data_IF_245848008205
#
_entry.id   IF_245848008205
#
_cell.length_a   1.000
_cell.length_b   1.000
_cell.length_c   1.000
_cell.angle_alpha   90.00
_cell.angle_beta   90.00
_cell.angle_gamma   90.00
#
_symmetry.space_group_name_H-M   'P 1'
#
loop_
_entity.id
_entity.type
_entity.pdbx_description
1 polymer ?
#
# COMPACT_ATOMS: atom_id res chain seq x y z
N UNK A 1 -23.49 -18.86 -0.98
CA UNK A 1 -23.58 -20.19 -1.99
C UNK A 1 -22.96 -20.00 -3.37
N UNK A 2 -21.80 -20.09 -4.05
CA UNK A 2 -21.15 -19.68 -5.38
C UNK A 2 -22.04 -20.06 -6.30
N UNK A 3 -22.37 -19.66 -7.43
CA UNK A 3 -23.22 -20.53 -8.67
C UNK A 3 -22.45 -21.68 -9.20
N UNK A 4 -21.36 -22.02 -8.99
CA UNK A 4 -20.61 -23.05 -9.06
C UNK A 4 -20.82 -24.28 -8.14
N UNK A 5 -21.20 -23.41 -7.03
CA UNK A 5 -21.69 -24.76 -6.19
C UNK A 5 -22.71 -24.86 -6.19
N UNK A 6 -23.87 -23.96 -6.63
CA UNK A 6 -25.20 -24.21 -6.76
C UNK A 6 -25.09 -25.51 -7.98
N UNK A 7 -24.55 -25.51 -8.90
CA UNK A 7 -24.79 -26.50 -10.33
C UNK A 7 -24.19 -27.65 -9.74
N UNK A 8 -23.06 -27.53 -9.24
CA UNK A 8 -22.84 -28.98 -8.35
C UNK A 8 -23.25 -29.85 -7.53
N UNK A 9 -24.45 -28.51 -6.52
CA UNK A 9 -25.26 -29.56 -5.99
C UNK A 9 -26.60 -29.76 -7.13
N UNK A 10 -26.92 -29.38 -7.75
CA UNK A 10 -27.50 -29.74 -9.14
C UNK A 10 -26.99 -30.87 -9.74
N UNK A 11 -26.25 -30.99 -9.76
CA UNK A 11 -25.61 -32.11 -10.64
C UNK A 11 -25.14 -33.02 -9.51
N UNK A 12 -25.40 -33.38 -8.47
CA UNK A 12 -25.03 -34.43 -7.38
C UNK A 12 -26.21 -34.73 -7.41
N UNK A 13 -27.78 -34.17 -7.12
CA UNK A 13 -28.90 -34.21 -6.97
C UNK A 13 -29.61 -34.85 -8.40
N UNK A 14 -29.13 -35.08 -9.96
CA UNK A 14 -29.46 -35.41 -10.25
C UNK A 14 -28.88 -36.88 -11.02
N UNK A 15 -27.72 -36.67 -10.25
CA UNK A 15 -27.01 -38.22 -10.33
C UNK A 15 -27.72 -39.04 -9.33
N UNK A 16 -28.07 -38.66 -7.98
CA UNK A 16 -28.84 -39.28 -7.03
C UNK A 16 -30.25 -39.79 -7.81
N UNK A 17 -30.95 -38.56 -8.53
CA UNK A 17 -32.59 -39.19 -9.14
C UNK A 17 -32.03 -40.27 -10.17
N UNK A 18 -31.51 -40.11 -11.11
CA UNK A 18 -30.55 -41.24 -12.09
C UNK A 18 -30.61 -42.80 -11.43
N UNK A 19 -30.03 -42.57 -10.32
CA UNK A 19 -29.94 -43.82 -9.57
C UNK A 19 -30.87 -44.60 -8.66
N UNK A 20 -31.70 -43.45 -8.32
CA UNK A 20 -33.18 -43.98 -7.83
C UNK A 20 -34.34 -44.27 -9.04
N UNK A 21 -34.00 -43.96 -10.02
CA UNK A 21 -34.30 -44.26 -11.58
C UNK A 21 -34.54 -45.76 -11.94
N UNK A 22 -32.77 -45.82 -12.20
CA UNK A 22 -32.52 -47.40 -12.02
C UNK A 22 -32.94 -48.24 -11.26
N UNK A 23 -33.28 -48.56 -9.85
CA UNK A 23 -33.34 -49.13 -8.88
C UNK A 23 -34.30 -49.36 -8.80
N UNK A 24 -35.72 -48.67 -9.57
CA UNK A 24 -36.85 -48.93 -9.75
C UNK A 24 -37.28 -49.23 -10.74
N UNK A 25 -35.74 -49.38 -11.96
CA UNK A 25 -36.56 -49.97 -13.83
C UNK A 25 -37.58 -48.63 -14.37
N UNK A 26 -36.96 -47.47 -13.87
CA UNK A 26 -37.66 -46.08 -14.96
C UNK A 26 -36.89 -45.82 -16.15
N UNK A 27 -37.47 -44.79 -16.60
CA UNK A 27 -36.60 -44.31 -17.63
C UNK A 27 -35.94 -43.43 -17.03
N UNK A 28 -34.77 -43.10 -17.31
CA UNK A 28 -33.44 -42.04 -17.06
C UNK A 28 -33.52 -41.21 -18.46
N UNK A 29 -34.00 -41.18 -19.79
CA UNK A 29 -33.54 -40.65 -20.82
C UNK A 29 -33.56 -38.77 -20.23
N UNK A 30 -34.56 -38.11 -19.62
CA UNK A 30 -34.85 -36.97 -19.16
C UNK A 30 -33.93 -36.58 -18.66
N UNK A 31 -33.57 -37.52 -17.25
CA UNK A 31 -32.47 -37.13 -16.42
C UNK A 31 -30.97 -36.69 -16.67
N UNK A 32 -30.71 -38.11 -17.92
CA UNK A 32 -29.27 -37.64 -18.21
C UNK A 32 -29.31 -36.81 -19.03
N UNK A 33 -29.91 -35.99 -19.67
CA UNK A 33 -30.25 -35.14 -20.54
C UNK A 33 -29.91 -33.90 -19.85
N UNK A 34 -30.55 -33.51 -18.79
CA UNK A 34 -30.31 -32.58 -17.57
C UNK A 34 -29.29 -32.61 -16.95
N UNK A 35 -28.69 -33.81 -17.02
CA UNK A 35 -27.19 -33.80 -16.40
C UNK A 35 -26.56 -33.65 -17.01
N UNK A 36 -26.50 -33.83 -18.58
CA UNK A 36 -25.75 -33.27 -19.55
C UNK A 36 -25.67 -31.55 -20.11
N UNK A 37 -26.63 -31.26 -19.62
CA UNK A 37 -27.10 -29.81 -19.83
C UNK A 37 -26.17 -28.96 -18.71
N UNK A 38 -26.51 -29.59 -17.36
CA UNK A 38 -26.09 -29.26 -16.11
C UNK A 38 -24.44 -29.07 -16.00
N UNK A 39 -23.60 -30.54 -16.10
CA UNK A 39 -22.54 -30.34 -16.82
C UNK A 39 -21.73 -29.17 -17.62
N UNK A 40 -22.52 -29.49 -18.80
CA UNK A 40 -22.29 -28.13 -19.74
C UNK A 40 -22.49 -26.31 -19.57
N UNK A 41 -23.30 -26.40 -18.35
CA UNK A 41 -23.36 -25.15 -17.42
C UNK A 41 -22.27 -25.08 -16.44
N UNK A 42 -21.70 -25.71 -15.94
CA UNK A 42 -21.01 -26.26 -14.86
C UNK A 42 -19.67 -26.04 -15.63
N UNK A 43 -18.98 -26.45 -16.57
CA UNK A 43 -17.94 -26.13 -17.26
C UNK A 43 -17.63 -24.73 -18.23
N UNK A 44 -19.38 -24.33 -18.58
CA UNK A 44 -19.17 -23.02 -18.62
C UNK A 44 -18.95 -22.00 -17.86
N UNK A 45 -19.72 -22.24 -16.79
CA UNK A 45 -18.83 -21.53 -15.33
C UNK A 45 -17.84 -20.91 -14.63
N UNK A 46 -17.14 -22.51 -14.65
CA UNK A 46 -15.95 -22.50 -14.53
C UNK A 46 -14.99 -21.83 -15.58
N UNK A 47 -15.11 -22.13 -16.67
CA UNK A 47 -14.59 -21.12 -17.73
C UNK A 47 -14.31 -19.65 -17.26
N UNK A 48 -15.59 -19.24 -16.73
CA UNK A 48 -15.87 -17.41 -17.00
C UNK A 48 -15.41 -17.15 -15.84
N UNK A 49 -15.37 -18.13 -14.68
CA UNK A 49 -14.63 -17.62 -13.99
C UNK A 49 -13.12 -17.53 -13.80
N UNK A 50 -12.88 -18.62 -14.56
CA UNK A 50 -11.13 -18.39 -14.37
C UNK A 50 -10.55 -17.16 -15.20
N UNK A 51 -11.51 -16.72 -16.43
CA UNK A 51 -11.12 -16.04 -16.95
C UNK A 51 -11.24 -14.58 -16.74
N UNK A 52 -12.24 -14.56 -15.28
CA UNK A 52 -12.65 -13.24 -14.70
C UNK A 52 -11.13 -13.40 -13.47
N UNK A 53 -11.26 -14.10 -13.49
CA UNK A 53 -9.79 -14.34 -12.46
C UNK A 53 -8.53 -13.78 -13.39
N UNK A 54 -8.35 -14.29 -14.23
CA UNK A 54 -7.19 -13.84 -15.01
C UNK A 54 -7.18 -12.41 -15.19
N UNK A 55 -8.28 -11.92 -15.56
CA UNK A 55 -8.12 -10.97 -16.36
C UNK A 55 -8.59 -9.75 -14.75
N UNK A 56 -8.96 -10.17 -13.53
CA UNK A 56 -8.64 -9.55 -12.59
C UNK A 56 -7.09 -8.94 -12.19
N UNK A 57 -6.48 -10.88 -12.20
CA UNK A 57 -5.03 -10.62 -11.63
C UNK A 57 -4.01 -9.65 -13.00
N UNK A 58 -4.32 -9.23 -14.28
CA UNK A 58 -3.87 -8.44 -14.89
C UNK A 58 -4.09 -6.81 -14.06
N UNK A 59 -5.65 -6.96 -14.34
CA UNK A 59 -5.46 -5.37 -13.90
C UNK A 59 -4.80 -5.20 -12.82
N UNK A 60 -5.17 -5.93 -11.67
CA UNK A 60 -3.88 -5.82 -10.43
C UNK A 60 -2.76 -5.72 -10.55
N UNK A 61 -1.97 -6.17 -11.52
CA UNK A 61 -0.57 -6.17 -11.41
C UNK A 61 -0.43 -4.98 -12.49
N UNK A 62 -1.48 -4.39 -13.59
CA UNK A 62 -1.13 -3.47 -14.57
C UNK A 62 -1.52 -1.84 -13.51
N UNK A 63 -2.39 -2.04 -12.46
CA UNK A 63 -2.49 -0.93 -11.55
C UNK A 63 -1.49 -1.05 -10.68
N UNK A 64 -0.72 -2.14 -10.03
CA UNK A 64 0.60 -2.51 -9.00
C UNK A 64 2.11 -1.43 -10.34
N UNK A 65 1.86 -1.61 -11.13
CA UNK A 65 3.15 -1.08 -12.02
C UNK A 65 2.96 0.18 -12.42
N UNK A 66 1.31 0.92 -12.21
CA UNK A 66 1.28 2.43 -12.43
C UNK A 66 1.39 2.97 -11.54
N UNK A 67 1.43 2.44 -10.40
CA UNK A 67 1.69 2.66 -8.92
C UNK A 67 3.18 3.56 -8.68
N UNK A 68 3.76 2.55 -8.67
CA UNK A 68 4.90 2.60 -8.83
C UNK A 68 5.94 3.31 -9.72
N UNK A 69 5.33 3.19 -11.09
CA UNK A 69 5.67 4.28 -12.10
C UNK A 69 5.51 5.83 -11.61
N UNK A 70 4.53 6.71 -11.36
CA UNK A 70 3.81 7.18 -10.93
C UNK A 70 4.63 7.97 -9.66
N UNK A 71 5.16 6.73 -8.66
CA UNK A 71 5.91 7.32 -7.39
C UNK A 71 7.14 7.40 -7.86
N UNK A 72 7.70 6.90 -8.95
CA UNK A 72 9.26 6.75 -9.28
C UNK A 72 9.35 8.40 -10.32
N UNK A 73 8.65 8.56 -10.95
CA UNK A 73 8.31 9.89 -11.60
C UNK A 73 8.34 11.05 -10.45
N UNK A 74 7.40 11.27 -8.95
CA UNK A 74 7.07 11.95 -7.95
C UNK A 74 8.83 12.05 -7.22
N UNK A 75 9.07 10.73 -7.26
CA UNK A 75 10.26 10.58 -6.65
C UNK A 75 11.44 11.68 -7.27
N UNK A 76 11.75 11.48 -8.43
CA UNK A 76 12.61 11.83 -9.34
C UNK A 76 12.29 13.30 -9.40
N UNK A 77 11.17 13.93 -9.39
CA UNK A 77 10.48 15.63 -9.32
C UNK A 77 11.03 16.07 -8.20
N UNK A 78 11.36 15.47 -7.31
CA UNK A 78 11.75 15.83 -5.96
C UNK A 78 13.39 15.89 -5.96
N UNK A 79 14.18 15.06 -6.49
CA UNK A 79 15.78 15.21 -6.77
C UNK A 79 15.45 16.12 -7.93
N UNK A 80 15.19 16.50 -8.73
CA UNK A 80 15.34 17.56 -9.80
C UNK A 80 15.33 19.37 -8.93
N UNK A 81 14.23 19.42 -7.87
CA UNK A 81 13.47 20.54 -7.40
C UNK A 81 14.87 20.71 -6.46
N UNK A 82 15.11 19.39 -6.18
CA UNK A 82 16.88 19.82 -4.58
C UNK A 82 17.88 20.07 -5.12
N UNK A 83 17.70 19.96 -6.50
CA UNK A 83 19.47 19.91 -7.62
C UNK A 83 19.59 21.36 -7.61
N UNK A 84 18.36 22.39 -7.33
CA UNK A 84 18.19 23.83 -7.51
C UNK A 84 17.97 24.21 -9.02
N UNK A 85 18.49 25.65 -9.34
CA UNK A 85 18.51 26.12 -10.64
C UNK A 85 18.92 25.28 -11.98
N UNK A 86 18.24 25.57 -12.94
CA UNK A 86 18.78 24.94 -13.76
C UNK A 86 19.77 25.77 -14.95
N UNK A 87 19.82 27.02 -14.39
CA UNK A 87 20.74 27.69 -14.69
C UNK A 87 21.79 28.52 -13.77
N UNK A 88 23.36 28.36 -13.58
CA UNK A 88 23.75 29.05 -12.68
C UNK A 88 24.86 29.82 -13.36
N UNK A 89 25.20 31.04 -13.27
CA UNK A 89 26.17 32.16 -13.76
C UNK A 89 25.91 32.12 -15.19
N UNK A 90 24.90 31.89 -16.02
CA UNK A 90 24.85 31.48 -17.36
C UNK A 90 25.43 30.11 -17.88
N UNK A 91 25.64 29.14 -16.57
CA UNK A 91 26.21 27.85 -17.53
C UNK A 91 24.23 27.25 -17.28
N UNK A 92 23.76 26.50 -18.23
CA UNK A 92 23.31 25.54 -18.23
C UNK A 92 23.41 24.69 -17.09
N UNK A 93 22.79 24.14 -16.33
CA UNK A 93 23.10 23.00 -15.47
C UNK A 93 22.66 21.53 -16.28
N UNK A 94 23.55 20.34 -15.64
CA UNK A 94 23.39 19.26 -15.93
C UNK A 94 22.02 19.06 -15.30
N UNK A 95 20.97 18.10 -15.70
CA UNK A 95 19.48 17.00 -15.52
C UNK A 95 19.91 16.18 -14.74
N UNK A 96 19.52 16.40 -13.63
CA UNK A 96 19.83 14.75 -13.09
C UNK A 96 19.20 13.85 -13.85
N UNK A 97 19.63 12.56 -14.05
CA UNK A 97 18.95 11.44 -15.26
C UNK A 97 18.15 11.09 -14.21
N UNK A 98 17.23 10.05 -14.64
CA UNK A 98 16.58 8.96 -13.45
C UNK A 98 17.49 7.85 -13.10
N UNK A 99 17.46 7.86 -11.40
CA UNK A 99 18.51 7.59 -11.08
C UNK A 99 17.02 6.34 -10.13
N UNK A 100 18.07 5.06 -10.82
CA UNK A 100 17.45 3.28 -10.94
C UNK A 100 16.97 2.90 -9.20
N UNK A 101 17.92 3.54 -8.05
CA UNK A 101 17.71 3.13 -6.95
C UNK A 101 16.75 4.14 -6.42
N UNK A 102 16.41 5.15 -7.08
CA UNK A 102 15.34 6.10 -6.77
C UNK A 102 14.04 5.05 -7.09
N UNK A 103 14.28 5.00 -8.11
CA UNK A 103 13.01 3.89 -8.69
C UNK A 103 12.61 3.08 -8.14
N UNK A 104 13.55 2.00 -7.60
CA UNK A 104 13.60 1.01 -7.38
C UNK A 104 12.91 1.11 -5.62
N UNK A 105 13.47 2.27 -4.90
CA UNK A 105 12.69 2.68 -3.43
C UNK A 105 11.08 2.81 -3.40
N UNK A 106 11.34 3.94 -4.53
CA UNK A 106 10.17 4.23 -5.04
C UNK A 106 8.44 3.52 -5.25
N UNK A 107 8.99 2.21 -5.98
CA UNK A 107 8.72 1.09 -6.35
C UNK A 107 8.07 0.01 -5.36
N UNK A 108 9.11 0.01 -4.62
CA UNK A 108 8.93 -0.54 -2.97
C UNK A 108 8.21 -0.18 -2.15
N UNK A 109 8.14 1.51 -2.15
CA UNK A 109 7.33 2.05 -1.15
C UNK A 109 5.92 1.77 -1.61
N UNK A 110 5.64 2.10 -3.33
CA UNK A 110 4.40 2.40 -3.61
C UNK A 110 3.22 1.00 -2.81
N UNK A 111 4.18 -0.16 -3.36
CA UNK A 111 3.55 -1.79 -2.72
C UNK A 111 3.76 -2.16 -1.56
N UNK A 112 4.38 -1.44 -0.32
CA UNK A 112 4.06 -1.41 0.97
C UNK A 112 3.22 -0.69 1.41
N UNK A 113 2.84 0.43 0.56
CA UNK A 113 1.69 1.10 1.04
C UNK A 113 0.28 0.62 0.90
N UNK A 114 0.46 0.17 -0.56
CA UNK A 114 -0.77 -0.51 -1.19
C UNK A 114 -1.07 -1.69 -0.59
N UNK A 115 0.12 -2.51 0.47
CA UNK A 115 0.14 -3.63 0.93
C UNK A 115 -0.95 -3.39 2.59
N UNK A 116 -0.31 -2.32 3.06
CA UNK A 116 -0.52 -1.61 3.86
C UNK A 116 -1.87 -1.20 4.46
N UNK A 117 -2.37 -0.51 3.20
CA UNK A 117 -3.83 -0.34 2.43
C UNK A 117 -4.80 -1.35 2.94
N UNK A 118 -4.38 -2.63 2.15
CA UNK A 118 -5.26 -3.97 2.10
C UNK A 118 -5.48 -4.45 3.51
N UNK A 119 -3.77 -4.80 4.08
CA UNK A 119 -4.27 -5.16 5.39
C UNK A 119 -4.69 -4.45 6.96
N UNK A 120 -4.93 -2.98 6.48
CA UNK A 120 -5.55 -2.24 7.38
C UNK A 120 -7.22 -2.42 6.69
N UNK A 121 -7.56 -2.56 5.71
CA UNK A 121 -9.03 -2.92 5.51
C UNK A 121 -9.76 -4.03 6.09
N UNK A 122 -8.86 -5.60 6.04
CA UNK A 122 -9.37 -6.08 6.79
C UNK A 122 -9.04 -6.06 8.38
N UNK A 123 -8.32 -5.28 8.62
CA UNK A 123 -7.98 -4.86 10.47
C UNK A 123 -9.39 -3.81 10.37
N UNK A 124 -9.57 -3.27 10.21
CA UNK A 124 -10.86 -2.50 10.32
C UNK A 124 -12.16 -2.97 10.24
N UNK A 125 -12.09 -4.26 9.00
CA UNK A 125 -13.06 -4.62 9.34
C UNK A 125 -13.49 -5.30 10.46
N UNK A 126 -12.83 -6.55 10.99
CA UNK A 126 -12.66 -7.04 12.03
C UNK A 126 -12.74 -6.15 13.29
N UNK A 127 -12.35 -4.88 13.48
CA UNK A 127 -12.48 -4.01 14.12
C UNK A 127 -13.83 -3.58 14.63
N UNK A 128 -14.15 -3.46 13.52
CA UNK A 128 -16.14 -2.94 13.48
C UNK A 128 -16.83 -3.94 14.38
N UNK A 129 -16.73 -5.43 13.90
CA UNK A 129 -17.61 -6.20 14.44
C UNK A 129 -17.00 -5.89 16.26
N UNK A 130 -15.94 -6.11 16.54
CA UNK A 130 -15.67 -5.93 18.08
C UNK A 130 -16.01 -4.79 18.75
N UNK A 131 -15.95 -3.53 17.78
CA UNK A 131 -16.81 -2.14 18.13
C UNK A 131 -18.29 -2.57 18.50
N UNK A 132 -18.95 -3.28 17.91
CA UNK A 132 -20.64 -3.62 17.40
C UNK A 132 -20.73 -4.37 18.84
N UNK A 133 -19.78 -5.50 19.32
CA UNK A 133 -20.67 -6.38 20.39
C UNK A 133 -20.40 -5.54 21.39
N UNK A 134 -18.94 -4.76 21.92
CA UNK A 134 -19.34 -4.20 22.85
C UNK A 134 -20.20 -2.63 22.85
N UNK A 135 -20.40 -2.61 22.16
CA UNK A 135 -22.17 -1.39 22.24
C UNK A 135 -23.20 -2.44 22.50
N UNK A 136 -23.40 -3.80 21.83
CA UNK A 136 -24.46 -4.37 22.41
C UNK A 136 -24.26 -4.98 24.29
N UNK A 137 -23.02 -5.20 24.30
CA UNK A 137 -22.54 -5.58 25.95
C UNK A 137 -23.17 -4.49 26.41
N UNK A 138 -22.77 -3.30 26.18
CA UNK A 138 -22.69 -1.91 27.10
C UNK A 138 -24.73 -2.00 27.36
N UNK A 139 -25.42 -1.73 26.35
CA UNK A 139 -26.76 -1.61 26.03
C UNK A 139 -26.99 -2.39 27.32
N UNK A 140 -27.05 -3.67 26.98
CA UNK A 140 -27.40 -4.94 27.98
C UNK A 140 -26.72 -4.70 29.22
N UNK A 141 -25.81 -4.38 29.49
CA UNK A 141 -25.32 -3.80 31.00
C UNK A 141 -26.32 -2.33 31.80
N UNK A 142 -26.12 -1.98 30.65
CA UNK A 142 -26.92 -0.97 31.00
C UNK A 142 -28.88 -1.30 31.51
N UNK A 143 -29.32 -1.81 30.59
CA UNK A 143 -30.46 -2.31 31.02
C UNK A 143 -30.62 -3.22 32.10
N UNK A 144 -30.16 -3.90 32.53
CA UNK A 144 -29.77 -4.94 33.79
C UNK A 144 -29.56 -3.73 34.68
N UNK A 145 -28.58 -2.61 34.86
CA UNK A 145 -28.26 -1.73 36.13
C UNK A 145 -29.42 -0.85 36.19
N UNK A 146 -30.55 -0.68 35.27
CA UNK A 146 -32.32 0.08 35.16
C UNK A 146 -33.01 -0.71 35.98
N UNK A 147 -32.72 -2.20 35.51
CA UNK A 147 -33.49 -3.07 36.46
C UNK A 147 -33.12 -3.06 38.12
N UNK A 148 -32.08 -3.33 38.02
CA UNK A 148 -31.40 -3.34 39.70
C UNK A 148 -31.23 -2.16 40.27
N UNK A 149 -31.36 -0.61 40.13
CA UNK A 149 -31.46 0.36 40.38
C UNK A 149 -33.05 0.59 40.72
N UNK A 150 -33.82 0.00 39.79
CA UNK A 150 -35.17 0.10 40.55
C UNK A 150 -35.90 -0.87 41.02
N UNK A 151 -35.63 -2.20 41.52
CA UNK A 151 -35.69 -2.72 42.19
C UNK A 151 -34.72 -2.09 43.73
N UNK A 152 -33.64 -1.15 43.89
CA UNK A 152 -33.16 -0.79 45.18
C UNK A 152 -34.34 0.45 45.47
N UNK A 153 -34.74 1.17 44.58
CA UNK A 153 -35.68 2.06 45.09
C UNK A 153 -37.17 1.68 45.35
N UNK A 154 -37.33 0.14 45.49
CA UNK A 154 -38.62 -0.72 46.09
C UNK A 154 -39.83 -0.64 45.06
N UNK A 155 -39.46 -0.64 43.15
CA UNK A 155 -40.30 -0.54 42.20
C UNK A 155 -40.20 -1.72 41.83
N UNK A 156 -40.01 -2.38 42.25
CA UNK A 156 -40.01 -3.72 41.57
C UNK A 156 -41.22 -4.17 40.93
N UNK A 157 -40.60 -4.93 39.86
CA UNK A 157 -42.38 -5.69 39.22
C UNK A 157 -41.69 -7.03 38.84
N UNK A 158 -43.30 -7.41 38.87
CA UNK A 158 -43.01 -9.08 38.60
C UNK A 158 -42.45 -9.62 36.96
N UNK A 159 -41.28 -10.15 37.45
CA UNK A 159 -40.36 -10.68 36.03
C UNK A 159 -39.07 -10.31 36.31
N UNK A 160 -39.11 -9.05 37.10
CA UNK A 160 -37.45 -8.73 36.78
C UNK A 160 -36.27 -9.56 37.42
N UNK A 161 -36.58 -10.19 38.29
CA UNK A 161 -35.54 -11.30 39.11
C UNK A 161 -34.90 -12.11 37.48
N UNK A 162 -36.44 -12.64 36.65
CA UNK A 162 -36.09 -13.61 35.45
C UNK A 162 -35.53 -12.55 34.37
N UNK A 163 -35.65 -11.63 34.22
CA UNK A 163 -35.03 -10.65 33.25
C UNK A 163 -33.28 -10.02 33.56
N UNK A 164 -33.60 -10.31 34.56
CA UNK A 164 -31.78 -9.73 35.04
C UNK A 164 -30.85 -11.33 35.59
N UNK A 165 -31.91 -12.29 35.23
CA UNK A 165 -30.86 -13.61 35.18
C UNK A 165 -30.59 -13.75 33.47
N UNK A 166 -31.44 -13.58 32.39
CA UNK A 166 -31.29 -13.79 31.14
C UNK A 166 -30.36 -12.56 30.58
N UNK A 167 -29.94 -11.70 30.91
CA UNK A 167 -29.51 -10.34 30.95
C UNK A 167 -27.82 -10.76 31.36
N UNK A 168 -28.10 -11.43 32.71
CA UNK A 168 -26.90 -11.92 33.07
C UNK A 168 -25.69 -12.70 31.85
N UNK A 169 -26.88 -13.90 31.96
CA UNK A 169 -26.42 -15.08 30.20
C UNK A 169 -26.09 -14.01 29.33
N UNK A 170 -26.79 -13.22 28.80
CA UNK A 170 -26.50 -12.45 27.84
C UNK A 170 -25.22 -12.12 27.95
N UNK A 171 -24.86 -11.10 29.18
CA UNK A 171 -23.35 -10.59 28.94
C UNK A 171 -22.65 -11.18 29.15
N UNK A 172 -22.72 -12.77 29.62
CA UNK A 172 -21.55 -13.28 29.85
C UNK A 172 -21.20 -14.51 28.29
N UNK A 173 -22.21 -14.42 27.69
CA UNK A 173 -22.28 -14.33 26.31
C UNK A 173 -21.66 -13.96 25.36
N UNK A 174 -21.61 -12.89 25.60
CA UNK A 174 -21.02 -11.55 24.71
C UNK A 174 -19.61 -11.15 25.39
N UNK A 175 -19.19 -11.52 26.47
CA UNK A 175 -17.86 -11.34 26.76
C UNK A 175 -17.17 -12.31 25.72
N UNK A 176 -17.62 -13.53 26.28
CA UNK A 176 -16.83 -14.04 25.45
C UNK A 176 -16.95 -14.16 23.58
N UNK A 177 -17.39 -13.68 22.88
CA UNK A 177 -17.64 -13.14 21.98
C UNK A 177 -17.01 -11.98 21.84
N UNK A 178 -16.52 -11.06 22.49
CA UNK A 178 -16.11 -9.89 22.40
C UNK A 178 -14.50 -10.77 22.43
N UNK A 179 -14.21 -11.13 23.58
CA UNK A 179 -12.27 -11.62 23.51
C UNK A 179 -11.98 -12.43 22.29
N UNK A 180 -13.02 -13.19 21.82
CA UNK A 180 -13.12 -13.95 20.62
C UNK A 180 -13.32 -12.67 19.46
N UNK A 181 -13.51 -12.51 19.02
CA UNK A 181 -13.58 -11.27 17.73
C UNK A 181 -12.37 -10.66 18.19
N UNK A 182 -11.79 -9.93 19.16
CA UNK A 182 -10.48 -9.52 20.12
C UNK A 182 -9.40 -9.63 19.30
N UNK A 183 -9.43 -11.32 19.84
CA UNK A 183 -8.41 -12.17 19.28
C UNK A 183 -8.12 -12.28 18.03
N UNK A 184 -9.14 -12.49 16.84
CA UNK A 184 -9.00 -12.12 15.40
C UNK A 184 -9.04 -10.88 15.20
N UNK A 185 -9.06 -9.44 15.57
CA UNK A 185 -9.16 -8.72 14.58
C UNK A 185 -7.06 -8.29 15.29
N UNK A 186 -7.18 -8.76 16.22
CA UNK A 186 -5.49 -8.52 16.73
C UNK A 186 -4.38 -9.57 15.83
N UNK A 187 -4.67 -10.99 15.59
CA UNK A 187 -4.35 -11.45 14.62
C UNK A 187 -4.29 -10.75 13.05
N UNK A 188 -5.19 -9.55 13.12
CA UNK A 188 -4.91 -9.29 11.37
C UNK A 188 -4.40 -7.81 11.62
N UNK A 189 -3.72 -7.55 12.58
CA UNK A 189 -3.13 -6.08 12.80
C UNK A 189 -1.76 -5.86 11.98
N UNK A 190 -2.10 -5.20 11.03
CA UNK A 190 -1.17 -4.59 9.66
C UNK A 190 0.37 -4.02 10.17
N UNK A 191 1.16 -5.06 11.25
CA UNK A 191 2.54 -4.98 12.05
C UNK A 191 3.50 -4.61 11.11
N UNK A 192 3.21 -5.99 10.20
CA UNK A 192 4.63 -6.24 9.50
C UNK A 192 4.54 -4.72 8.19
N UNK A 193 3.11 -4.80 7.31
CA UNK A 193 3.13 -3.79 6.45
C UNK A 193 3.25 -2.51 6.69
N UNK A 194 3.03 -1.77 8.13
CA UNK A 194 3.71 -1.04 8.26
C UNK A 194 5.17 -0.76 8.69
N UNK A 195 5.77 -1.47 9.01
CA UNK A 195 6.97 -1.79 9.49
C UNK A 195 8.08 -1.69 7.69
N UNK A 196 7.07 -2.50 7.21
CA UNK A 196 7.53 -2.40 5.08
C UNK A 196 7.88 -1.09 4.64
N UNK A 197 6.47 -0.36 5.52
CA UNK A 197 6.23 0.81 4.19
C UNK A 197 7.29 2.11 5.23
N UNK A 198 7.56 1.83 6.51
CA UNK A 198 8.58 2.69 6.93
C UNK A 198 10.14 2.36 6.79
N UNK A 199 10.57 1.19 6.29
CA UNK A 199 11.64 0.47 5.69
C UNK A 199 12.25 0.96 4.65
N UNK A 200 10.83 1.10 3.35
CA UNK A 200 11.03 1.46 2.15
C UNK A 200 11.23 3.02 2.09
N UNK A 201 10.20 4.20 2.71
CA UNK A 201 10.26 5.63 3.16
C UNK A 201 12.24 5.97 3.61
N UNK A 202 12.62 5.03 4.29
CA UNK A 202 13.84 5.13 5.24
C UNK A 202 14.76 5.27 3.81
N UNK A 203 14.44 3.91 3.13
CA UNK A 203 15.15 3.85 1.56
C UNK A 203 15.18 4.64 0.52
N UNK A 204 14.07 4.83 0.04
CA UNK A 204 13.78 6.28 -0.37
C UNK A 204 14.32 7.41 -0.07
N UNK A 205 14.36 8.01 1.18
CA UNK A 205 15.22 9.11 1.92
C UNK A 205 16.42 9.29 1.23
N UNK A 206 17.20 7.45 1.46
CA UNK A 206 18.29 7.61 1.48
C UNK A 206 19.11 7.42 -0.11
N UNK A 207 18.58 6.89 -1.16
CA UNK A 207 18.50 7.42 -2.19
C UNK A 207 18.31 8.25 -3.20
N UNK A 208 17.25 9.55 -2.46
CA UNK A 208 17.20 10.82 -2.98
C UNK A 208 18.52 11.43 -2.59
N UNK A 209 18.93 11.44 -1.27
CA UNK A 209 19.92 12.12 -0.84
C UNK A 209 21.51 12.15 -1.23
N UNK A 210 21.43 10.26 -1.33
CA UNK A 210 22.77 9.89 -2.46
C UNK A 210 22.69 10.59 -4.13
N UNK A 211 21.36 10.68 -4.50
CA UNK A 211 21.19 11.14 -5.66
C UNK A 211 21.40 12.85 -6.09
N UNK A 212 20.93 13.00 -4.68
CA UNK A 212 21.03 15.23 -4.53
C UNK A 212 22.46 15.00 -4.57
N UNK A 213 23.31 14.37 -3.72
CA UNK A 213 24.83 14.86 -3.62
C UNK A 213 25.44 14.69 -5.02
N UNK A 214 24.98 13.34 -5.76
CA UNK A 214 25.79 13.16 -6.99
C UNK A 214 25.55 14.71 -8.34
N UNK A 215 24.25 14.93 -7.98
CA UNK A 215 23.57 15.96 -8.85
C UNK A 215 24.67 17.34 -8.96
N UNK A 216 24.33 17.87 -7.61
CA UNK A 216 25.70 18.61 -6.90
C UNK A 216 26.59 18.78 -7.25
N UNK A 217 27.29 17.20 -7.28
CA UNK A 217 28.34 17.24 -7.60
C UNK A 217 28.99 17.56 -8.90
N UNK A 218 27.77 17.09 -9.66
CA UNK A 218 27.99 16.95 -11.00
C UNK A 218 27.83 18.35 -11.86
N UNK A 219 26.89 19.27 -11.40
CA UNK A 219 26.78 21.02 -11.08
C UNK A 219 27.87 21.74 -11.23
N UNK A 220 28.60 21.08 -10.03
CA UNK A 220 30.08 21.63 -9.60
C UNK A 220 31.03 21.69 -10.66
N UNK A 221 31.43 20.47 -11.29
CA UNK A 221 32.14 20.31 -11.85
C UNK A 221 31.58 20.96 -13.44
N UNK A 222 30.20 21.26 -13.89
CA UNK A 222 30.11 21.87 -15.25
C UNK A 222 30.47 23.20 -15.08
N UNK A 223 30.11 24.02 -13.42
CA UNK A 223 30.50 25.13 -13.30
C UNK A 223 32.08 25.13 -13.53
N UNK A 224 32.82 24.17 -12.97
CA UNK A 224 34.35 24.34 -12.86
C UNK A 224 34.68 24.55 -14.20
N UNK A 225 34.32 23.59 -15.47
CA UNK A 225 34.76 23.58 -16.91
C UNK A 225 34.29 24.65 -17.39
N UNK A 226 33.31 25.66 -16.97
CA UNK A 226 33.09 26.85 -17.62
C UNK A 226 33.88 28.17 -17.33
N UNK A 227 34.41 27.60 -15.75
CA UNK A 227 35.27 28.95 -15.44
C UNK A 227 36.50 28.13 -16.25
N UNK A 228 37.41 27.22 -16.40
CA UNK A 228 38.35 26.81 -16.81
C UNK A 228 38.36 27.18 -18.68
N UNK A 229 37.60 27.73 -19.45
CA UNK A 229 36.84 27.94 -20.58
C UNK A 229 36.90 29.44 -20.82
N UNK A 230 36.52 30.38 -19.88
CA UNK A 230 36.14 31.67 -19.63
C UNK A 230 37.74 31.69 -19.26
N UNK A 231 38.29 31.26 -18.61
CA UNK A 231 40.10 31.69 -18.24
C UNK A 231 40.85 31.49 -19.43
N UNK A 232 40.43 30.78 -20.03
CA UNK A 232 41.84 30.14 -21.59
C UNK A 232 41.28 31.02 -22.32
N UNK A 233 39.87 32.07 -22.28
CA UNK A 233 39.41 32.79 -23.62
C UNK A 233 40.19 34.22 -22.88
N UNK A 234 40.06 34.06 -21.53
CA UNK A 234 40.88 35.60 -20.94
C UNK A 234 42.51 35.90 -21.49
N UNK A 235 42.85 34.72 -21.03
CA UNK A 235 44.83 34.37 -21.28
C UNK A 235 44.71 34.50 -22.92
N UNK A 236 43.98 34.31 -23.76
CA UNK A 236 43.93 34.37 -25.10
C UNK A 236 43.95 35.98 -25.42
N UNK A 237 43.14 36.49 -24.69
CA UNK A 237 42.93 37.87 -24.94
C UNK A 237 43.97 38.78 -24.08
N UNK A 238 44.30 38.18 -22.83
CA UNK A 238 45.36 38.96 -22.51
C UNK A 238 46.61 39.10 -23.17
N UNK A 239 46.99 37.74 -23.89
CA UNK A 239 48.26 37.69 -24.75
C UNK A 239 47.93 38.78 -26.07
N UNK A 240 46.81 38.99 -26.39
CA UNK A 240 47.03 39.59 -27.96
C UNK A 240 47.47 41.33 -27.23
N UNK A 241 47.31 41.34 -25.94
CA UNK A 241 47.08 42.82 -25.50
C UNK A 241 48.98 42.82 -24.87
N UNK A 242 49.25 42.13 -24.71
CA UNK A 242 50.70 41.75 -24.56
C UNK A 242 51.00 41.69 -23.08
N UNK A 243 49.77 41.15 -22.20
CA UNK A 243 50.16 41.13 -20.96
C UNK A 243 50.22 39.57 -20.56
N UNK A 244 50.56 39.26 -19.61
CA UNK A 244 51.52 37.60 -19.25
C UNK A 244 50.11 37.61 -18.83
N UNK A 245 49.80 35.71 -18.66
CA UNK A 245 49.03 35.05 -17.59
C UNK A 245 48.41 35.45 -16.62
N UNK A 246 49.71 35.13 -15.74
CA UNK A 246 49.81 35.25 -14.33
C UNK A 246 49.32 36.50 -13.72
N UNK A 247 49.56 37.69 -14.86
CA UNK A 247 48.99 38.80 -14.39
C UNK A 247 47.30 39.22 -14.75
N UNK A 248 47.06 38.35 -15.83
CA UNK A 248 45.70 38.62 -16.49
C UNK A 248 44.31 38.01 -15.24
N UNK A 249 45.37 36.54 -14.69
CA UNK A 249 43.92 36.50 -13.20
C UNK A 249 44.99 35.95 -12.57
N UNK A 250 44.25 36.40 -11.03
CA UNK A 250 44.67 36.09 -9.90
C UNK A 250 43.38 35.72 -9.00
N UNK A 251 43.41 34.42 -8.13
CA UNK A 251 42.64 33.66 -7.71
C UNK A 251 42.04 34.16 -6.49
N UNK A 252 40.99 34.43 -6.27
CA UNK A 252 40.36 35.48 -4.76
C UNK A 252 40.76 34.64 -3.64
N UNK A 253 40.87 34.70 -2.42
CA UNK A 253 41.20 34.75 -1.13
C UNK A 253 40.09 33.52 -1.22
N UNK A 254 38.97 33.25 -1.32
CA UNK A 254 37.59 32.56 -1.68
C UNK A 254 37.71 31.26 -2.26
N UNK A 255 38.50 31.28 -3.68
CA UNK A 255 38.83 30.66 -4.67
C UNK A 255 39.96 29.60 -4.12
N UNK A 256 41.06 30.16 -4.20
CA UNK A 256 42.20 29.54 -2.74
C UNK A 256 41.35 28.99 -1.37
N UNK A 257 40.78 29.15 -1.00
CA UNK A 257 40.58 28.69 0.18
C UNK A 257 39.42 27.11 0.00
N UNK A 258 38.51 27.41 -0.93
CA UNK A 258 38.04 26.46 -1.22
C UNK A 258 38.53 25.14 -1.67
N UNK A 259 39.94 25.36 -3.05
CA UNK A 259 40.64 24.52 -3.23
C UNK A 259 41.67 23.99 -2.31
N UNK A 260 42.07 24.71 -1.41
CA UNK A 260 43.10 24.29 -0.92
C UNK A 260 42.68 23.89 1.04
N UNK A 261 41.50 24.05 1.13
CA UNK A 261 41.24 24.32 2.45
C UNK A 261 41.67 25.14 3.86
N UNK A 262 42.71 25.41 3.61
CA UNK A 262 43.47 26.30 4.47
C UNK A 262 42.97 27.72 4.52
N UNK A 263 42.25 27.83 5.50
CA UNK A 263 42.19 29.14 6.20
C UNK A 263 42.76 29.34 7.27
N UNK A 264 44.15 30.40 7.22
CA UNK A 264 44.96 31.35 7.57
C UNK A 264 46.45 31.85 7.11
N UNK A 265 46.40 32.62 7.18
CA UNK A 265 47.62 33.27 7.32
C UNK A 265 47.85 34.40 8.25
#
# INVERSE_FOLDING_TARGET
MNEIQAIQAKIAEAKASIEAALFTGGDTAQLRATLADLEAELAQAEQTAAEAAMAHQQAEAERADQLAAEAAVAAHQTLVDASGSTVVAGVQMPTPDMDPAIEAAAARLAAARDRLEREQAIYMEHNAKVSALRGRLTEKARARDEILARRRAGNEQAGDAAEVSLLAEDIASLNELVEAAQRTADSYKPTVAQRLVSEADTALSTAQRSAVFRAKQARVHALEAAFIEAHAELVAAANSVGVNKFAAFKASQALRLISYGTGSL
#
